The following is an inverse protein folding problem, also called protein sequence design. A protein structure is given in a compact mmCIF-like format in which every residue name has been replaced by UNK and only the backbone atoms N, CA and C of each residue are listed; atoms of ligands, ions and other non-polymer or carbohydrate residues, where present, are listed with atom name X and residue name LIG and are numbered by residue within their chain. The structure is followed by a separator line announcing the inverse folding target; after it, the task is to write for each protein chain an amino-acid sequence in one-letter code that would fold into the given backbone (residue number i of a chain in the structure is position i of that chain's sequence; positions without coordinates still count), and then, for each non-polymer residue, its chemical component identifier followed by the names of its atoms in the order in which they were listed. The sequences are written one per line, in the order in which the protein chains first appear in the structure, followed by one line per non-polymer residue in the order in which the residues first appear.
data_IF_649021070697
#
_entry.id   IF_649021070697
#
_cell.length_a   1.000
_cell.length_b   1.000
_cell.length_c   1.000
_cell.angle_alpha   90.00
_cell.angle_beta   90.00
_cell.angle_gamma   90.00
#
_symmetry.space_group_name_H-M   'P 1'
#
loop_
_entity.id
_entity.type
_entity.pdbx_description
1 polymer ?
#
# COMPACT_ATOMS: atom_id res chain seq x y z
N UNK A 1 15.17 -2.19 -9.06
CA UNK A 1 14.22 -3.22 -9.23
C UNK A 1 12.73 -2.31 -9.49
N UNK A 2 11.87 -2.75 -9.64
CA UNK A 2 10.83 -2.12 -10.18
C UNK A 2 9.76 -2.18 -8.40
N UNK A 3 10.09 -3.00 -7.89
CA UNK A 3 9.25 -2.72 -6.75
C UNK A 3 9.89 -1.76 -5.70
N UNK A 4 11.27 -1.18 -5.97
CA UNK A 4 11.57 0.06 -5.11
C UNK A 4 10.39 1.28 -5.57
N UNK A 5 9.78 1.11 -6.73
CA UNK A 5 8.68 2.62 -6.60
C UNK A 5 7.72 2.07 -5.75
N UNK A 6 7.27 1.07 -5.58
CA UNK A 6 6.26 1.03 -4.69
C UNK A 6 6.88 1.16 -3.60
N UNK A 7 8.04 0.70 -2.69
CA UNK A 7 8.82 0.82 -1.47
C UNK A 7 8.80 2.69 -1.45
N UNK A 8 9.01 3.07 -2.22
CA UNK A 8 9.24 4.87 -2.50
C UNK A 8 7.64 5.69 -2.16
N UNK A 9 6.72 4.87 -2.78
CA UNK A 9 5.32 5.42 -2.79
C UNK A 9 4.85 5.17 -0.99
N UNK A 10 5.03 4.05 -0.49
CA UNK A 10 4.54 3.73 0.53
C UNK A 10 5.08 4.47 1.88
N UNK A 11 6.69 4.18 1.79
CA UNK A 11 7.79 5.25 2.97
C UNK A 11 6.75 6.83 3.05
N UNK A 12 6.69 7.13 1.58
CA UNK A 12 6.32 8.64 1.35
C UNK A 12 5.10 9.16 1.64
N UNK A 13 4.05 7.83 2.09
CA UNK A 13 2.90 8.07 2.53
C UNK A 13 2.61 7.99 4.14
N UNK A 14 3.93 6.81 4.79
CA UNK A 14 3.97 6.55 6.16
C UNK A 14 4.68 7.60 6.59
N UNK A 15 5.43 8.55 5.75
CA UNK A 15 6.38 9.85 6.49
C UNK A 15 5.79 11.10 6.05
N UNK A 16 4.24 10.69 6.17
CA UNK A 16 3.58 12.52 5.64
C UNK A 16 4.47 13.42 4.37
N UNK A 17 4.85 12.37 3.73
CA UNK A 17 5.99 13.27 2.35
C UNK A 17 4.51 13.51 1.29
N UNK A 18 3.94 12.65 1.24
CA UNK A 18 2.36 12.84 0.79
C UNK A 18 1.21 12.60 1.05
N UNK A 19 -0.06 13.12 0.68
CA UNK A 19 -1.22 12.98 1.30
C UNK A 19 -2.05 11.68 1.25
N UNK A 20 -2.98 11.13 1.81
CA UNK A 20 -3.61 9.95 1.38
C UNK A 20 -3.92 9.82 0.00
N UNK A 21 -4.84 10.88 -0.06
CA UNK A 21 -5.33 11.08 -1.42
C UNK A 21 -4.47 10.65 -2.84
N UNK A 22 -3.37 11.29 -2.45
CA UNK A 22 -1.74 11.49 -3.48
C UNK A 22 -1.47 10.32 -3.85
N UNK A 23 -1.70 9.37 -2.22
CA UNK A 23 -1.20 7.48 -2.08
C UNK A 23 -2.08 6.52 -3.06
N UNK A 24 -3.70 7.04 -2.30
CA UNK A 24 -4.67 6.19 -3.02
C UNK A 24 -4.26 6.52 -4.76
N UNK A 25 -4.62 7.64 -4.96
CA UNK A 25 -4.64 7.63 -6.63
C UNK A 25 -2.92 7.18 -7.16
N UNK A 26 -2.09 7.55 -6.84
CA UNK A 26 -0.53 6.93 -7.30
C UNK A 26 -0.41 5.65 -7.49
N UNK A 27 -0.95 4.76 -6.25
CA UNK A 27 -0.74 3.35 -5.81
C UNK A 27 -1.74 2.17 -7.04
N UNK A 28 -2.66 3.10 -6.86
CA UNK A 28 -3.89 2.41 -7.98
C UNK A 28 -3.14 2.63 -9.62
N UNK A 29 -2.83 3.64 -10.35
CA UNK A 29 -2.22 3.87 -11.45
C UNK A 29 -1.10 2.95 -11.44
N UNK A 30 -0.18 3.13 -10.60
CA UNK A 30 0.83 2.28 -10.57
C UNK A 30 0.77 0.63 -11.02
N UNK A 31 -0.04 0.19 -9.82
CA UNK A 31 -0.43 -1.12 -9.10
C UNK A 31 -1.23 -1.76 -10.77
N UNK A 32 -2.03 -1.14 -11.13
CA UNK A 32 -2.76 -1.43 -12.29
C UNK A 32 -2.19 -1.30 -13.46
N UNK A 33 -0.96 -0.33 -13.59
CA UNK A 33 -0.57 -0.58 -14.74
C UNK A 33 0.82 -1.35 -14.97
N UNK A 34 1.22 -2.20 -13.86
CA UNK A 34 2.22 -3.06 -13.78
C UNK A 34 2.24 -4.26 -14.91
N UNK A 35 3.41 -3.91 -15.55
CA UNK A 35 4.11 -5.06 -16.56
C UNK A 35 5.01 -6.06 -16.25
N UNK A 36 5.52 -5.59 -15.18
CA UNK A 36 6.46 -6.78 -14.98
C UNK A 36 6.15 -7.56 -14.09
N UNK A 37 6.02 -8.76 -14.23
CA UNK A 37 6.43 -10.19 -13.74
C UNK A 37 7.08 -10.01 -12.23
N UNK A 38 5.92 -10.53 -11.02
CA UNK A 38 6.44 -10.83 -10.00
C UNK A 38 6.21 -12.04 -9.34
N UNK A 39 7.26 -12.76 -8.46
CA UNK A 39 6.84 -13.96 -7.52
C UNK A 39 5.39 -13.22 -6.82
N UNK A 40 5.50 -14.60 -6.69
CA UNK A 40 4.10 -14.86 -5.26
C UNK A 40 4.15 -14.19 -4.44
N UNK A 41 5.26 -14.09 -3.58
CA UNK A 41 5.33 -13.34 -1.82
C UNK A 41 5.51 -12.13 -2.25
N UNK A 42 5.84 -11.18 -3.41
CA UNK A 42 6.11 -9.76 -3.87
C UNK A 42 4.56 -9.64 -4.57
N UNK A 43 3.45 -10.30 -5.23
CA UNK A 43 2.28 -9.85 -5.45
C UNK A 43 1.89 -9.88 -4.31
N UNK A 44 1.62 -11.28 -3.03
CA UNK A 44 0.74 -10.83 -1.91
C UNK A 44 1.04 -9.86 -1.61
N UNK A 45 2.32 -9.07 -1.02
CA UNK A 45 2.67 -7.38 -0.36
C UNK A 45 1.80 -6.62 -1.08
N UNK A 46 1.94 -6.72 -2.59
CA UNK A 46 1.91 -5.59 -3.13
C UNK A 46 0.44 -5.32 -3.49
N UNK A 47 -0.51 -6.57 -3.56
CA UNK A 47 -1.96 -6.61 -3.53
C UNK A 47 -2.84 -6.59 -2.52
N UNK A 48 -1.93 -7.23 -1.13
CA UNK A 48 -2.46 -6.44 0.27
C UNK A 48 -2.72 -5.37 0.51
N UNK A 49 -1.47 -3.87 -0.22
CA UNK A 49 -1.57 -3.02 -0.11
C UNK A 49 -3.16 -2.37 -0.98
N UNK A 50 -2.96 -2.99 -2.46
CA UNK A 50 -3.83 -2.54 -3.12
C UNK A 50 -5.30 -2.96 -2.96
N UNK A 51 -5.31 -4.01 -2.33
CA UNK A 51 -6.95 -4.16 -1.53
C UNK A 51 -7.20 -3.43 -0.56
N UNK A 52 -6.12 -2.81 0.65
CA UNK A 52 -6.26 -1.71 1.52
C UNK A 52 -6.96 -0.53 0.85
N UNK A 53 -5.81 0.00 -0.40
CA UNK A 53 -6.04 1.02 -1.03
C UNK A 53 -7.27 0.94 -1.50
N UNK A 54 -8.24 0.04 -1.92
CA UNK A 54 -9.34 0.19 -2.44
C UNK A 54 -10.20 0.03 -1.49
N UNK A 55 -10.24 -0.18 -0.07
CA UNK A 55 -10.70 -0.40 0.40
C UNK A 55 -11.01 0.80 1.49
N UNK A 56 -10.38 1.87 1.49
CA UNK A 56 -10.20 3.43 2.15
C UNK A 56 -11.11 4.22 1.64
N UNK A 57 -11.94 4.60 2.50
CA UNK A 57 -12.77 5.36 2.39
C UNK A 57 -12.56 6.63 3.78
N UNK A 58 -12.53 8.31 2.61
CA UNK A 58 -12.36 9.27 3.47
C UNK A 58 -12.85 9.58 4.84
N UNK A 59 -14.38 9.00 4.73
CA UNK A 59 -15.56 9.57 5.95
C UNK A 59 -15.44 8.31 6.84
N UNK A 60 -14.74 7.00 6.87
CA UNK A 60 -14.55 5.77 7.59
C UNK A 60 -13.71 6.43 8.91
N UNK A 61 -14.23 6.51 9.79
CA UNK A 61 -13.79 6.67 11.20
C UNK A 61 -12.78 5.96 11.79
N UNK A 62 -12.04 6.02 12.78
CA UNK A 62 -11.40 4.50 13.42
C UNK A 62 -12.51 3.62 14.64
N UNK A 63 -12.34 2.22 14.17
CA UNK A 63 -13.39 1.99 15.02
C UNK A 63 -14.43 1.96 14.22
N UNK A 64 -14.94 2.79 13.21
CA UNK A 64 -15.91 2.00 11.99
C UNK A 64 -15.86 1.46 10.85
N UNK A 65 -15.14 0.65 10.66
CA UNK A 65 -14.39 -0.20 9.68
C UNK A 65 -15.16 -1.31 9.22
N UNK A 66 -15.17 -2.03 8.31
CA UNK A 66 -15.98 -3.10 8.22
C UNK A 66 -15.23 -3.39 6.93
N UNK A 67 -15.59 -4.73 6.31
CA UNK A 67 -14.76 -5.60 5.37
C UNK A 67 -14.99 -4.62 4.11
N UNK A 68 -15.39 -3.89 3.94
CA UNK A 68 -15.37 -3.33 2.46
C UNK A 68 -14.78 -1.77 2.53
N UNK A 69 -14.78 -0.99 4.12
CA UNK A 69 -14.42 0.61 4.18
C UNK A 69 -13.74 0.35 5.38
N UNK A 70 -11.85 0.77 4.93
CA UNK A 70 -11.00 0.92 6.33
C UNK A 70 -11.13 3.00 6.50
N UNK A 71 -10.49 2.88 7.50
CA UNK A 71 -10.51 4.02 7.92
C UNK A 71 -8.82 4.72 7.55
N UNK A 72 -8.50 6.04 7.67
CA UNK A 72 -6.89 6.12 7.05
C UNK A 72 -6.09 5.84 8.33
N UNK A 73 -6.44 5.85 9.20
CA UNK A 73 -5.65 4.96 10.21
C UNK A 73 -5.26 3.53 9.63
N UNK A 74 -6.39 2.65 9.39
CA UNK A 74 -6.10 1.36 9.48
C UNK A 74 -5.38 1.15 7.83
N UNK A 75 -5.49 2.38 7.17
CA UNK A 75 -4.97 1.97 5.99
C UNK A 75 -2.98 2.21 6.25
N UNK A 76 -2.94 3.34 6.86
CA UNK A 76 -1.28 3.35 7.26
C UNK A 76 -0.77 2.23 8.11
N UNK A 77 -1.42 1.75 8.94
CA UNK A 77 -1.53 0.38 9.98
C UNK A 77 -1.05 -0.90 8.63
N UNK A 78 -1.99 -0.87 7.70
CA UNK A 78 -1.50 -1.88 6.93
C UNK A 78 -0.44 -1.70 6.08
N UNK A 79 -0.19 0.38 5.22
CA UNK A 79 0.78 -0.27 4.70
C UNK A 79 1.97 -0.40 5.66
N UNK A 80 2.19 0.34 6.57
CA UNK A 80 3.39 0.02 7.49
C UNK A 80 3.55 -1.58 7.41
N UNK A 81 2.84 -2.23 7.83
CA UNK A 81 2.81 -3.88 7.84
C UNK A 81 3.83 -4.37 6.89
N UNK A 82 2.79 -3.95 5.81
CA UNK A 82 3.29 -3.99 4.16
C UNK A 82 4.95 -3.91 4.04
N UNK A 83 5.25 -2.59 4.36
CA UNK A 83 6.75 -2.17 4.15
C UNK A 83 7.48 -3.11 4.60
N UNK A 84 7.14 -3.23 5.89
CA UNK A 84 7.78 -3.99 6.80
C UNK A 84 8.37 -5.95 6.05
N UNK A 85 7.18 -6.34 5.23
CA UNK A 85 7.32 -7.24 4.72
C UNK A 85 7.99 -6.68 3.59
N UNK A 86 7.50 -5.77 2.56
CA UNK A 86 8.69 -5.55 1.44
C UNK A 86 9.97 -5.42 1.47
N UNK A 87 10.54 -4.57 2.26
CA UNK A 87 12.11 -4.26 3.16
C UNK A 87 12.44 -5.74 3.71
N UNK A 88 11.99 -6.53 4.48
CA UNK A 88 12.53 -7.87 4.42
C UNK A 88 12.64 -8.80 3.19
N UNK A 89 11.65 -8.92 2.58
CA UNK A 89 11.94 -9.52 1.21
C UNK A 89 13.17 -8.64 0.11
N UNK A 90 13.09 -7.46 0.15
CA UNK A 90 14.66 -6.63 -0.72
C UNK A 90 15.37 -6.73 -0.39
N UNK A 91 15.92 -7.25 1.36
CA UNK A 91 16.87 -7.46 1.86
C UNK A 91 17.41 -8.72 1.67
N UNK A 92 16.78 -9.81 1.32
CA UNK A 92 17.15 -11.42 1.12
C UNK A 92 17.61 -11.39 -0.63
N UNK A 93 17.19 -10.34 -1.35
CA UNK A 93 17.44 -10.52 -3.01
C UNK A 93 19.13 -10.79 -3.04
#
# INVERSE_FOLDING_TARGET
MFAYKYRSLMEDFINEVITVDDFEREYLITFKNETERMGNTLFEILNGVFEAVDCYWHECLPGQETAFEISEQQLRKEVNEALVKLNSLLKNL
#
